data_IF_157352334646
#
_entry.id   IF_157352334646
#
_cell.length_a   1.000
_cell.length_b   1.000
_cell.length_c   1.000
_cell.angle_alpha   90.00
_cell.angle_beta   90.00
_cell.angle_gamma   90.00
#
_symmetry.space_group_name_H-M   'P 1'
#
loop_
_entity.id
_entity.type
_entity.pdbx_description
1 polymer ?
#
# COMPACT_ATOMS: atom_id res chain seq x y z
N UNK A 1 13.60 -19.13 8.68
CA UNK A 1 12.72 -18.50 7.91
C UNK A 1 12.90 -18.60 6.59
N UNK A 2 11.54 -18.19 5.70
CA UNK A 2 11.67 -18.48 4.03
C UNK A 2 12.03 -17.05 3.28
N UNK A 3 12.78 -16.61 2.59
CA UNK A 3 12.85 -15.52 2.09
C UNK A 3 11.36 -15.10 1.39
N UNK A 4 11.16 -13.44 1.60
CA UNK A 4 9.94 -13.09 0.98
C UNK A 4 9.77 -11.42 0.81
N UNK A 5 9.04 -10.94 -0.14
CA UNK A 5 8.68 -9.84 -0.03
C UNK A 5 7.60 -9.37 0.71
N UNK A 6 7.57 -8.03 1.31
CA UNK A 6 7.13 -7.44 1.88
C UNK A 6 6.55 -6.30 1.42
N UNK A 7 5.23 -5.74 1.35
CA UNK A 7 4.76 -4.54 0.86
C UNK A 7 3.95 -3.60 1.40
N UNK A 8 4.72 -2.58 1.61
CA UNK A 8 4.36 -1.25 2.85
C UNK A 8 5.19 -0.03 2.37
N UNK A 9 4.27 0.74 3.17
CA UNK A 9 4.41 2.09 3.08
C UNK A 9 5.21 2.71 3.71
N UNK A 10 5.34 2.22 5.36
CA UNK A 10 6.23 2.36 6.20
C UNK A 10 7.28 1.57 6.62
N UNK A 11 8.45 1.63 6.29
CA UNK A 11 9.63 1.33 6.56
C UNK A 11 10.12 0.95 7.62
N UNK A 12 9.86 2.42 8.60
CA UNK A 12 10.10 2.44 9.55
C UNK A 12 9.60 1.09 10.76
N UNK A 13 8.02 1.05 10.46
CA UNK A 13 7.08 0.11 11.33
C UNK A 13 7.78 -1.25 11.04
N UNK A 14 8.22 -1.68 9.68
CA UNK A 14 9.08 -2.98 9.44
C UNK A 14 9.74 -3.42 9.96
N UNK A 15 10.85 -2.20 9.68
CA UNK A 15 12.20 -2.31 10.21
C UNK A 15 12.12 -2.66 12.14
N UNK A 16 11.70 -2.11 12.55
CA UNK A 16 11.38 -2.34 13.91
C UNK A 16 10.94 -3.38 13.93
N UNK A 17 10.29 -4.32 13.64
CA UNK A 17 9.06 -5.18 13.97
C UNK A 17 10.52 -6.50 13.49
N UNK A 18 10.84 -6.18 12.59
CA UNK A 18 12.08 -7.33 12.04
C UNK A 18 13.01 -7.43 12.97
N UNK A 19 13.63 -6.29 13.34
CA UNK A 19 14.25 -6.67 15.24
C UNK A 19 14.04 -6.79 15.77
N UNK A 20 12.53 -6.30 16.32
CA UNK A 20 11.79 -7.19 17.63
C UNK A 20 11.86 -8.87 17.52
N UNK A 21 11.11 -9.23 16.30
CA UNK A 21 11.00 -10.90 16.17
C UNK A 21 12.73 -11.88 16.00
N UNK A 22 13.39 -11.08 15.36
CA UNK A 22 14.61 -11.45 15.18
C UNK A 22 15.91 -11.14 15.70
N UNK A 23 17.35 -11.83 16.08
CA UNK A 23 18.07 -11.17 16.64
C UNK A 23 18.88 -10.73 16.46
N UNK A 24 19.27 -9.17 16.31
CA UNK A 24 20.11 -8.07 16.09
C UNK A 24 20.98 -8.04 15.35
N UNK A 25 22.05 -9.40 16.10
CA UNK A 25 23.54 -9.42 15.48
C UNK A 25 23.20 -9.59 13.95
N UNK A 26 21.91 -11.20 13.47
CA UNK A 26 21.99 -11.80 12.66
C UNK A 26 21.22 -10.72 11.22
N UNK A 27 20.15 -9.80 11.83
CA UNK A 27 20.18 -8.82 10.94
C UNK A 27 20.53 -7.80 10.50
N UNK A 28 20.73 -7.96 8.79
CA UNK A 28 21.49 -6.71 8.34
C UNK A 28 20.45 -5.91 7.23
N UNK A 29 20.41 -4.70 7.70
CA UNK A 29 19.33 -4.06 6.97
C UNK A 29 20.11 -3.35 6.06
N UNK A 30 20.07 -2.97 4.79
CA UNK A 30 20.21 -2.36 3.42
C UNK A 30 19.21 -1.00 3.09
N UNK A 31 19.18 -0.09 3.16
CA UNK A 31 18.00 1.01 2.69
C UNK A 31 18.60 2.43 1.62
N UNK A 32 17.83 2.22 0.32
CA UNK A 32 18.39 2.93 -0.15
C UNK A 32 16.97 4.12 -0.71
N UNK A 33 17.21 4.97 -1.66
CA UNK A 33 15.93 5.79 -1.95
C UNK A 33 16.00 5.09 -3.75
N UNK A 34 16.90 4.78 -4.70
CA UNK A 34 17.10 3.82 -5.70
C UNK A 34 17.82 2.86 -4.91
N UNK A 35 17.96 1.21 -5.62
CA UNK A 35 18.55 0.20 -5.75
C UNK A 35 19.01 0.18 -7.01
N UNK A 36 20.76 0.51 -7.15
CA UNK A 36 21.84 0.67 -8.19
C UNK A 36 22.11 -0.78 -8.25
N UNK A 37 23.15 -0.31 -8.89
CA UNK A 37 24.27 -1.76 -9.12
C UNK A 37 25.22 -2.12 -8.60
N UNK A 38 25.82 -1.07 -7.58
CA UNK A 38 26.86 -1.05 -6.98
C UNK A 38 26.28 -1.54 -5.48
N UNK A 39 25.05 -1.49 -5.13
CA UNK A 39 24.24 -1.69 -3.88
C UNK A 39 24.10 -3.17 -4.20
N UNK A 40 23.23 -3.82 -5.35
CA UNK A 40 22.99 -4.81 -5.38
C UNK A 40 24.81 -5.97 -5.19
N UNK A 41 25.87 -5.08 -5.85
CA UNK A 41 27.18 -6.09 -5.35
C UNK A 41 27.36 -6.00 -3.79
N UNK A 42 27.36 -5.33 -3.44
CA UNK A 42 27.24 -5.25 -1.83
C UNK A 42 26.44 -5.88 -1.03
N UNK A 43 24.35 -5.65 -1.38
CA UNK A 43 24.18 -7.33 -0.75
C UNK A 43 24.64 -8.48 -0.99
N UNK A 44 25.18 -9.17 -2.63
CA UNK A 44 25.71 -10.48 -2.61
C UNK A 44 26.70 -10.27 -2.49
N UNK A 45 27.65 -9.57 -1.68
CA UNK A 45 28.84 -9.94 -1.22
C UNK A 45 28.77 -9.95 0.58
N UNK A 46 27.42 -9.70 0.68
CA UNK A 46 27.06 -9.62 2.55
C UNK A 46 26.86 -10.97 2.73
N UNK A 47 26.14 -11.07 1.14
CA UNK A 47 25.15 -12.37 1.59
C UNK A 47 26.30 -13.42 1.46
N UNK A 48 27.14 -13.56 1.43
CA UNK A 48 28.27 -14.87 0.70
C UNK A 48 29.22 -14.39 1.91
N UNK A 49 28.91 -14.14 2.75
CA UNK A 49 30.01 -13.93 4.59
C UNK A 49 29.07 -15.01 5.23
N UNK A 50 29.59 -16.22 5.10
CA UNK A 50 29.48 -17.63 5.84
C UNK A 50 28.72 -17.24 7.49
N UNK A 51 27.60 -17.57 7.94
CA UNK A 51 27.11 -17.80 8.91
C UNK A 51 27.15 -18.77 10.05
N UNK A 52 26.81 -18.50 11.44
CA UNK A 52 26.64 -20.24 12.11
C UNK A 52 25.06 -20.03 12.13
N UNK A 53 24.59 -18.74 12.25
CA UNK A 53 23.45 -19.18 12.56
C UNK A 53 22.35 -18.36 11.34
N UNK A 54 21.28 -18.24 11.08
CA UNK A 54 19.87 -18.02 10.06
C UNK A 54 20.24 -16.03 10.21
N UNK A 55 21.18 -15.78 8.92
CA UNK A 55 21.25 -14.33 9.12
C UNK A 55 20.05 -13.99 7.98
N UNK A 56 19.55 -12.71 8.74
CA UNK A 56 18.57 -12.25 7.69
C UNK A 56 19.11 -10.73 7.17
N UNK A 57 18.95 -10.68 5.57
CA UNK A 57 19.31 -10.13 4.45
C UNK A 57 18.30 -8.60 4.29
N UNK A 58 17.75 -7.83 4.83
CA UNK A 58 16.47 -6.88 4.60
C UNK A 58 17.17 -6.07 3.24
N UNK A 59 16.22 -5.84 2.49
CA UNK A 59 16.54 -5.19 1.44
C UNK A 59 15.58 -3.90 1.20
N UNK A 60 15.26 -2.82 1.49
CA UNK A 60 14.61 -1.87 1.36
C UNK A 60 14.87 -1.05 0.37
N UNK A 61 13.88 -0.52 -0.76
CA UNK A 61 14.09 0.76 -1.44
C UNK A 61 12.85 1.22 -1.60
N UNK A 62 13.50 2.61 -2.01
CA UNK A 62 11.83 3.84 -2.75
C UNK A 62 11.72 2.73 -3.79
N UNK A 63 12.52 2.87 -4.76
CA UNK A 63 12.87 2.56 -6.19
C UNK A 63 14.00 1.45 -6.53
N UNK A 64 13.15 -0.02 -7.59
CA UNK A 64 14.78 -0.23 -7.81
C UNK A 64 15.03 -0.61 -9.36
N UNK A 65 15.58 0.26 -9.48
CA UNK A 65 16.35 -0.09 -11.24
C UNK A 65 16.55 -1.92 -11.71
N UNK A 66 16.30 -2.13 -13.07
CA UNK A 66 15.91 -3.14 -13.72
C UNK A 66 16.98 -4.46 -13.59
N UNK A 67 18.57 -3.86 -14.12
CA UNK A 67 19.72 -3.90 -13.93
C UNK A 67 20.38 -5.04 -12.14
N UNK A 68 19.93 -4.02 -11.38
CA UNK A 68 20.29 -4.82 -10.14
C UNK A 68 19.36 -5.53 -9.69
N UNK A 69 17.94 -5.51 -9.84
CA UNK A 69 17.51 -6.61 -9.77
C UNK A 69 17.77 -8.18 -10.06
N UNK A 70 18.33 -7.74 -11.57
CA UNK A 70 18.37 -9.30 -11.97
C UNK A 70 20.11 -9.17 -11.71
N UNK A 71 20.84 -8.65 -11.38
CA UNK A 71 21.45 -8.89 -10.54
C UNK A 71 21.43 -10.30 -9.03
N UNK A 72 20.42 -9.88 -8.73
CA UNK A 72 20.05 -10.23 -6.97
C UNK A 72 19.70 -11.55 -7.60
N UNK A 73 18.58 -11.79 -8.61
CA UNK A 73 18.11 -13.16 -9.13
C UNK A 73 18.48 -14.34 -8.63
N UNK A 74 20.22 -14.18 -8.72
CA UNK A 74 20.64 -15.84 -8.38
C UNK A 74 20.66 -16.08 -7.33
N UNK A 75 21.24 -15.33 -6.09
CA UNK A 75 21.05 -15.13 -4.92
C UNK A 75 19.98 -15.66 -3.90
N UNK A 76 18.57 -14.81 -4.91
CA UNK A 76 17.27 -15.03 -4.29
C UNK A 76 16.45 -16.27 -4.85
N UNK A 77 17.10 -16.73 -5.65
CA UNK A 77 16.93 -18.80 -6.33
C UNK A 77 18.13 -19.09 -5.75
N UNK A 78 18.98 -19.71 -5.50
CA UNK A 78 19.82 -19.93 -4.47
C UNK A 78 20.37 -19.68 -3.39
N UNK A 79 19.97 -19.11 -1.95
CA UNK A 79 20.37 -18.17 -1.41
C UNK A 79 21.77 -19.25 -0.43
N UNK A 80 22.82 -18.56 -0.51
CA UNK A 80 23.73 -19.04 0.36
C UNK A 80 23.67 -19.86 1.76
N UNK A 81 24.27 -20.51 2.18
CA UNK A 81 24.01 -21.08 3.60
C UNK A 81 23.36 -20.31 4.83
N UNK A 82 22.26 -20.74 5.24
CA UNK A 82 21.94 -19.81 6.40
C UNK A 82 21.44 -18.21 5.80
N UNK A 83 21.24 -18.05 4.92
CA UNK A 83 20.75 -16.37 4.48
C UNK A 83 18.89 -16.12 3.94
N UNK A 84 18.71 -15.67 4.80
CA UNK A 84 17.27 -15.55 4.05
C UNK A 84 17.12 -13.83 3.56
N UNK A 85 16.75 -13.75 2.49
CA UNK A 85 16.29 -12.16 2.02
C UNK A 85 14.50 -12.17 2.37
N UNK A 86 14.88 -10.77 3.05
CA UNK A 86 13.32 -9.84 2.77
C UNK A 86 13.57 -8.55 2.15
N UNK A 87 12.79 -8.58 0.98
CA UNK A 87 12.71 -7.27 0.17
C UNK A 87 11.35 -6.87 0.45
N UNK A 88 11.62 -5.21 1.07
CA UNK A 88 10.45 -4.40 1.17
C UNK A 88 10.20 -3.16 0.02
N UNK A 89 9.19 -3.16 -0.49
CA UNK A 89 8.77 -2.44 -0.93
C UNK A 89 7.21 -1.56 -1.14
N UNK A 90 7.68 -0.20 -1.69
CA UNK A 90 6.18 0.04 -1.91
C UNK A 90 5.50 -0.49 -2.36
N UNK A 91 5.30 -1.11 -3.23
CA UNK A 91 4.59 -1.26 -4.14
C UNK A 91 4.86 -2.82 -5.33
N UNK A 92 4.06 -3.91 -5.44
CA UNK A 92 4.59 -4.84 -6.24
C UNK A 92 5.05 -4.30 -7.59
N UNK A 93 4.41 -3.12 -8.11
CA UNK A 93 4.75 -3.20 -9.52
C UNK A 93 6.11 -2.27 -9.97
N UNK A 94 6.95 -2.16 -8.25
CA UNK A 94 8.33 -1.61 -8.73
C UNK A 94 9.24 -2.93 -8.90
N UNK A 95 9.05 -4.13 -8.78
CA UNK A 95 10.18 -5.21 -8.36
C UNK A 95 9.45 -6.13 -9.63
N UNK A 96 10.62 -6.81 -10.77
CA UNK A 96 10.48 -7.55 -11.78
C UNK A 96 9.35 -8.49 -11.23
N UNK A 97 8.45 -9.21 -12.60
CA UNK A 97 8.12 -10.63 -12.69
C UNK A 97 8.83 -11.46 -12.49
N UNK A 98 10.25 -11.68 -12.39
CA UNK A 98 11.59 -12.36 -12.07
C UNK A 98 11.32 -12.72 -10.86
N UNK A 99 11.68 -11.43 -10.29
CA UNK A 99 11.64 -11.18 -8.71
C UNK A 99 10.82 -11.80 -8.18
N UNK A 100 9.52 -11.36 -8.45
CA UNK A 100 8.44 -11.97 -7.62
C UNK A 100 7.98 -13.03 -7.28
N UNK A 101 8.51 -14.06 -8.61
CA UNK A 101 8.13 -15.39 -8.94
C UNK A 101 8.78 -16.31 -7.90
N UNK A 102 9.85 -15.50 -7.30
CA UNK A 102 10.95 -16.65 -6.32
C UNK A 102 11.14 -16.73 -5.23
N UNK A 103 10.18 -15.34 -4.55
CA UNK A 103 10.10 -14.89 -3.67
C UNK A 103 8.35 -14.83 -3.06
N UNK A 104 8.35 -15.83 -1.38
CA UNK A 104 6.90 -15.51 -1.08
C UNK A 104 6.72 -14.00 -0.72
N UNK A 105 5.31 -13.76 -1.15
CA UNK A 105 4.82 -12.46 -1.02
C UNK A 105 3.79 -12.54 -0.24
N UNK A 106 4.13 -11.85 0.99
CA UNK A 106 3.72 -11.37 2.25
C UNK A 106 2.97 -10.13 2.32
N UNK A 107 2.02 -10.03 1.01
CA UNK A 107 1.16 -8.74 0.78
C UNK A 107 0.33 -8.41 2.61
N UNK A 108 1.37 -7.91 3.56
CA UNK A 108 0.94 -7.02 4.66
C UNK A 108 0.22 -6.17 4.02
N UNK A 109 -1.16 -5.74 3.11
CA UNK A 109 -2.11 -5.31 2.71
C UNK A 109 -2.47 -4.65 4.32
N UNK A 110 -1.98 -4.18 4.73
CA UNK A 110 -2.92 -3.78 5.63
C UNK A 110 -3.97 -3.39 5.63
N UNK A 111 -4.90 -4.17 6.39
CA UNK A 111 -6.50 -4.70 6.05
C UNK A 111 -6.56 -3.05 6.18
N UNK A 112 -7.02 -2.16 5.72
CA UNK A 112 -7.40 -0.77 6.08
C UNK A 112 -8.28 -0.62 6.96
N UNK A 113 -8.19 -0.39 7.61
CA UNK A 113 -9.40 -0.58 9.09
C UNK A 113 -10.62 -0.26 8.30
N UNK A 114 -11.77 -1.23 8.22
CA UNK A 114 -12.66 -1.02 6.54
C UNK A 114 -13.27 0.19 7.88
N UNK A 115 -13.41 1.28 6.89
CA UNK A 115 -14.02 2.46 7.43
C UNK A 115 -15.33 2.34 7.82
N UNK A 116 -16.10 1.82 8.90
CA UNK A 116 -17.65 1.99 8.89
C UNK A 116 -18.23 3.19 8.49
N UNK A 117 -18.52 3.77 7.04
CA UNK A 117 -18.82 4.63 6.58
C UNK A 117 -20.35 5.23 6.79
N UNK A 118 -20.75 4.43 8.03
CA UNK A 118 -22.40 4.42 8.39
C UNK A 118 -23.66 4.54 7.76
N UNK A 119 -23.29 4.18 6.03
CA UNK A 119 -24.13 4.51 5.00
C UNK A 119 -24.75 3.21 3.99
N UNK A 120 -26.01 2.94 4.24
CA UNK A 120 -26.76 1.95 3.57
C UNK A 120 -26.47 1.81 1.68
N UNK A 121 -25.46 2.15 1.05
CA UNK A 121 -25.57 2.27 -0.24
C UNK A 121 -26.46 1.38 -0.86
N UNK A 122 -27.22 0.20 -0.29
CA UNK A 122 -28.36 0.27 -1.14
C UNK A 122 -29.38 0.41 -1.19
N UNK A 123 -30.17 1.09 -0.34
CA UNK A 123 -31.36 1.85 0.10
C UNK A 123 -30.82 3.25 0.41
N UNK A 124 -29.82 4.04 -0.06
CA UNK A 124 -29.28 5.27 0.14
C UNK A 124 -30.03 6.27 -0.05
N UNK A 125 -30.66 6.73 1.27
CA UNK A 125 -31.80 8.16 1.25
C UNK A 125 -31.15 9.39 1.13
N UNK A 126 -31.89 10.67 0.67
CA UNK A 126 -31.56 12.31 0.78
C UNK A 126 -30.99 12.53 2.06
N UNK A 127 -31.96 12.16 2.98
CA UNK A 127 -31.69 12.76 4.56
C UNK A 127 -30.05 11.84 4.70
N UNK A 128 -29.88 10.84 4.77
CA UNK A 128 -28.76 9.63 4.58
C UNK A 128 -27.41 10.91 4.24
N UNK A 129 -27.68 10.94 3.17
CA UNK A 129 -26.53 11.80 2.17
C UNK A 129 -26.36 13.30 3.08
N UNK A 130 -27.27 13.86 3.10
CA UNK A 130 -26.85 15.16 3.77
C UNK A 130 -26.53 15.11 5.23
N UNK A 131 -27.33 14.17 6.15
CA UNK A 131 -26.79 14.00 7.54
C UNK A 131 -25.10 13.82 7.40
N UNK A 132 -24.45 12.95 6.39
CA UNK A 132 -23.41 12.50 6.59
C UNK A 132 -22.27 13.39 5.96
N UNK A 133 -23.03 14.12 5.37
CA UNK A 133 -21.70 15.62 4.47
C UNK A 133 -22.08 16.47 5.55
N UNK A 134 -22.72 16.82 6.48
CA UNK A 134 -22.84 17.75 7.49
C UNK A 134 -21.84 17.40 8.35
N UNK A 135 -21.96 16.16 8.84
CA UNK A 135 -21.05 15.17 9.81
C UNK A 135 -20.01 15.88 9.70
N UNK A 136 -19.24 15.24 8.37
CA UNK A 136 -17.60 15.69 7.82
C UNK A 136 -17.52 17.09 7.29
N UNK A 137 -18.41 17.58 7.02
CA UNK A 137 -18.19 19.49 7.28
C UNK A 137 -17.89 19.45 8.76
N UNK A 138 -18.36 19.44 9.67
CA UNK A 138 -18.50 19.82 10.72
C UNK A 138 -17.09 19.43 11.12
N UNK A 139 -16.81 17.81 10.87
CA UNK A 139 -15.24 17.77 11.38
C UNK A 139 -14.00 18.19 10.76
N UNK A 140 -14.71 18.68 9.30
CA UNK A 140 -13.06 19.41 8.19
C UNK A 140 -13.25 20.71 9.17
N UNK A 141 -14.23 21.53 9.81
CA UNK A 141 -14.06 22.60 10.50
C UNK A 141 -13.35 22.47 11.49
N UNK A 142 -13.13 21.91 12.04
CA UNK A 142 -12.85 20.87 13.48
C UNK A 142 -11.10 20.95 13.30
N UNK A 143 -10.66 20.85 12.10
CA UNK A 143 -9.31 20.12 11.94
C UNK A 143 -9.34 18.83 12.27
N UNK A 144 -10.34 18.04 12.35
CA UNK A 144 -10.35 16.69 12.48
C UNK A 144 -10.59 15.64 10.92
N UNK A 145 -10.31 16.45 9.84
CA UNK A 145 -10.83 15.70 8.78
C UNK A 145 -9.88 16.68 7.29
N UNK A 146 -9.13 15.95 6.99
CA UNK A 146 -8.58 16.61 6.19
C UNK A 146 -8.56 15.82 4.90
N UNK A 147 -7.62 16.25 3.79
CA UNK A 147 -7.34 15.45 2.89
C UNK A 147 -7.16 13.86 3.11
N UNK A 148 -6.51 13.63 3.79
CA UNK A 148 -6.10 12.71 3.66
C UNK A 148 -7.07 10.96 4.13
N UNK A 149 -8.22 11.93 5.23
CA UNK A 149 -9.16 11.14 5.81
C UNK A 149 -10.13 11.35 4.49
N UNK A 150 -10.71 12.17 4.23
CA UNK A 150 -11.33 12.30 2.62
C UNK A 150 -11.23 11.63 1.74
N UNK A 151 -10.08 11.42 1.40
CA UNK A 151 -9.24 10.12 0.41
C UNK A 151 -9.76 9.27 0.81
N UNK A 152 -9.75 8.50 1.72
CA UNK A 152 -10.03 7.63 2.90
C UNK A 152 -11.36 7.14 2.60
N UNK A 153 -12.25 8.19 2.57
CA UNK A 153 -14.02 8.09 2.98
C UNK A 153 -13.75 7.78 1.07
N UNK A 154 -13.66 8.34 0.37
CA UNK A 154 -14.41 8.20 -0.79
C UNK A 154 -13.40 6.63 -1.64
N UNK A 155 -12.49 6.53 -1.28
CA UNK A 155 -12.29 5.29 -1.56
C UNK A 155 -13.36 4.06 -0.92
N UNK A 156 -13.31 4.40 0.37
CA UNK A 156 -14.29 3.43 1.08
C UNK A 156 -15.76 3.22 0.51
N UNK A 157 -16.50 4.52 0.56
CA UNK A 157 -17.91 4.42 -0.22
C UNK A 157 -17.79 3.75 -1.79
N UNK A 158 -16.43 4.08 -2.66
CA UNK A 158 -16.43 3.27 -3.80
C UNK A 158 -16.35 1.80 -3.86
N UNK A 159 -15.45 1.26 -2.72
CA UNK A 159 -15.44 -0.10 -2.37
C UNK A 159 -16.29 -0.92 -1.82
N UNK A 160 -17.45 -0.13 -0.81
CA UNK A 160 -18.42 -0.78 -0.26
C UNK A 160 -19.35 -0.80 -1.30
N UNK A 161 -19.82 0.54 -2.22
CA UNK A 161 -20.69 -0.09 -3.37
C UNK A 161 -20.43 -0.60 -4.58
N UNK A 162 -18.85 -1.02 -4.69
CA UNK A 162 -18.75 -2.36 -5.63
C UNK A 162 -19.17 -3.77 -4.76
N UNK A 163 -19.29 -3.40 -3.36
CA UNK A 163 -19.65 -4.80 -2.77
C UNK A 163 -21.11 -4.69 -2.53
N UNK A 164 -21.68 -4.12 -2.74
CA UNK A 164 -23.45 -3.72 -2.60
C UNK A 164 -23.76 -3.98 -3.68
N UNK A 165 -22.73 -4.22 -5.09
CA UNK A 165 -23.12 -5.04 -6.09
C UNK A 165 -23.65 -3.78 -7.05
N UNK A 166 -22.99 -2.55 -6.85
CA UNK A 166 -23.29 -1.40 -7.34
C UNK A 166 -22.69 -1.04 -9.23
N UNK A 167 -22.83 -1.64 -10.11
CA UNK A 167 -21.78 -1.43 -11.41
C UNK A 167 -21.99 -0.25 -12.18
N UNK A 168 -20.02 0.00 -12.26
CA UNK A 168 -19.82 1.27 -12.91
C UNK A 168 -19.34 0.76 -14.47
N UNK A 169 -19.57 1.92 -14.87
CA UNK A 169 -19.43 2.15 -16.48
C UNK A 169 -17.52 2.96 -16.90
N UNK A 170 -17.08 2.97 -17.76
CA UNK A 170 -15.71 3.28 -17.81
C UNK A 170 -16.48 5.37 -17.42
N UNK A 171 -17.17 5.75 -17.71
CA UNK A 171 -17.15 6.83 -17.59
C UNK A 171 -17.25 7.24 -15.85
N UNK A 172 -17.81 6.46 -14.94
CA UNK A 172 -17.78 6.57 -13.78
C UNK A 172 -16.47 6.25 -13.35
N UNK A 173 -15.43 5.40 -13.95
CA UNK A 173 -14.12 5.10 -13.21
C UNK A 173 -13.19 6.92 -13.78
N UNK A 174 -13.55 7.28 -14.87
CA UNK A 174 -13.19 8.89 -15.41
C UNK A 174 -13.34 9.43 -14.26
N UNK A 175 -14.65 9.78 -13.85
CA UNK A 175 -15.17 10.61 -12.71
C UNK A 175 -14.40 10.44 -11.20
N UNK A 176 -13.95 9.05 -10.89
CA UNK A 176 -13.56 9.18 -9.82
C UNK A 176 -11.92 9.10 -10.12
N UNK A 177 -11.46 9.14 -10.87
CA UNK A 177 -9.95 10.12 -11.18
C UNK A 177 -10.18 11.28 -10.87
N UNK A 178 -11.28 11.94 -11.82
CA UNK A 178 -11.43 13.66 -11.61
C UNK A 178 -11.51 14.23 -9.90
N UNK A 179 -12.39 13.06 -9.59
CA UNK A 179 -12.35 13.39 -7.63
C UNK A 179 -11.51 13.63 -6.94
N UNK A 180 -10.78 12.27 -7.36
CA UNK A 180 -9.06 11.91 -6.93
C UNK A 180 -8.23 13.30 -6.83
N UNK A 181 -8.02 14.13 -8.56
CA UNK A 181 -7.70 15.22 -8.63
C UNK A 181 -8.04 16.31 -8.01
N UNK A 182 -9.46 16.40 -7.66
CA UNK A 182 -9.84 17.07 -6.44
C UNK A 182 -9.62 17.31 -5.48
N UNK A 183 -9.61 16.26 -4.50
CA UNK A 183 -9.25 16.19 -3.29
C UNK A 183 -7.50 16.14 -3.18
N UNK A 184 -6.80 16.01 -4.27
CA UNK A 184 -5.51 16.06 -4.44
C UNK A 184 -5.42 17.92 -4.25
N UNK A 185 -5.88 18.73 -4.83
CA UNK A 185 -6.09 20.18 -5.01
C UNK A 185 -6.69 20.99 -3.70
N UNK A 186 -6.83 19.68 -2.63
CA UNK A 186 -7.48 20.11 -1.22
C UNK A 186 -9.02 20.99 -1.62
N UNK A 187 -10.00 20.09 -2.42
CA UNK A 187 -11.35 20.20 -2.65
C UNK A 187 -11.79 20.43 -1.08
N UNK A 188 -13.28 20.77 -1.15
CA UNK A 188 -13.99 20.34 0.23
C UNK A 188 -14.71 19.23 0.02
N UNK A 189 -14.96 19.01 1.45
CA UNK A 189 -15.37 17.66 1.52
C UNK A 189 -17.09 17.36 0.99
N UNK A 190 -17.88 18.99 0.74
CA UNK A 190 -18.58 18.44 0.50
C UNK A 190 -18.83 18.76 -1.20
N UNK A 191 -18.32 19.60 -1.76
CA UNK A 191 -17.95 19.20 -3.36
C UNK A 191 -17.86 18.23 -3.90
N UNK A 192 -17.00 17.16 -2.92
CA UNK A 192 -16.59 15.82 -3.16
C UNK A 192 -17.67 14.83 -3.48
N UNK A 193 -18.21 15.04 -2.10
CA UNK A 193 -18.63 14.22 -1.55
C UNK A 193 -20.41 13.72 -1.60
N UNK A 194 -20.61 15.15 -2.15
CA UNK A 194 -22.22 15.38 -2.79
C UNK A 194 -22.61 14.33 -3.91
N UNK A 195 -21.84 15.13 -5.08
CA UNK A 195 -22.27 14.62 -6.57
C UNK A 195 -21.87 12.91 -6.31
N UNK A 196 -20.72 12.67 -5.71
CA UNK A 196 -20.38 11.23 -5.30
C UNK A 196 -21.59 10.02 -5.00
N UNK A 197 -21.99 10.72 -3.78
CA UNK A 197 -23.74 9.62 -3.09
C UNK A 197 -24.21 10.15 -3.65
N UNK A 198 -25.08 11.26 -4.77
CA UNK A 198 -25.88 11.06 -5.45
C UNK A 198 -26.09 10.55 -6.81
N UNK A 199 -24.43 10.68 -7.39
CA UNK A 199 -24.42 9.46 -8.47
C UNK A 199 -24.69 8.05 -8.24
N UNK A 200 -24.04 7.32 -6.42
CA UNK A 200 -24.50 6.05 -6.08
C UNK A 200 -26.28 5.47 -5.95
N UNK A 201 -26.83 6.71 -5.58
CA UNK A 201 -28.05 6.90 -5.26
C UNK A 201 -28.71 6.87 -6.71
N UNK A 202 -28.65 7.31 -7.64
CA UNK A 202 -29.25 7.01 -8.64
C UNK A 202 -28.90 5.79 -9.08
N UNK A 203 -27.79 5.12 -9.02
CA UNK A 203 -27.32 3.58 -9.52
C UNK A 203 -28.00 2.55 -9.04
N UNK A 204 -28.09 3.05 -7.49
CA UNK A 204 -29.47 2.45 -6.86
C UNK A 204 -30.63 2.14 -6.79
N UNK A 205 -31.65 3.08 -7.36
CA UNK A 205 -32.73 2.59 -8.10
C UNK A 205 -32.76 2.15 -9.45
#
# INVERSE_FOLDING_TARGET
MQSKIIIDEDFESIKSEILAENDPNFVKIFEYDTLLMENAKEIINEAYIAEIREKIIVIIAHKFAIDPQNALLKILEEPPRNIVFVIVAKSKNILLPTVRSRLVMDSRVKKSIKIDIGLNLKRLELKEIYLFIEEKVALEKSDKFGKKELLAVVKQIILDAITAGIKFESEDYEYFYKIYRLIDLNAKSASVLTPLLLLLMQRTR
#
